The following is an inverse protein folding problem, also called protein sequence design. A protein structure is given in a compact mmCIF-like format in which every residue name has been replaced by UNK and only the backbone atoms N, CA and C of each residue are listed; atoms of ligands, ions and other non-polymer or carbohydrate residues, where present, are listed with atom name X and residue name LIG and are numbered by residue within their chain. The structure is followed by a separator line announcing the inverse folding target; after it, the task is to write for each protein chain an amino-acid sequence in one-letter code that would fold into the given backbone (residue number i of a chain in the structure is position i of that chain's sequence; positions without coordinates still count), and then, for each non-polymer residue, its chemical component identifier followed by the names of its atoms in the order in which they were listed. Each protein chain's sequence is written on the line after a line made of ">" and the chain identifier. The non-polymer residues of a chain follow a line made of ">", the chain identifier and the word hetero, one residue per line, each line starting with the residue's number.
data_IF_998846518530
#
_entry.id   IF_998846518530
#
_cell.length_a   1.000
_cell.length_b   1.000
_cell.length_c   1.000
_cell.angle_alpha   90.00
_cell.angle_beta   90.00
_cell.angle_gamma   90.00
#
_symmetry.space_group_name_H-M   'P 1'
#
loop_
_entity.id
_entity.type
_entity.pdbx_description
1 polymer ?
2 polymer ?
3 polymer ?
4 water ?
#
# COMPACT_ATOMS: atom_id res chain seq x y z
N UNK A 1 18.21 32.22 -7.53
CA UNK A 1 17.82 31.56 -8.82
C UNK A 1 16.39 31.92 -9.18
N UNK A 2 15.84 31.24 -10.18
CA UNK A 2 14.48 31.49 -10.60
C UNK A 2 13.44 31.05 -9.59
N UNK A 3 12.18 31.27 -9.94
CA UNK A 3 11.05 30.90 -9.08
C UNK A 3 11.07 29.42 -8.71
N UNK A 4 10.92 29.15 -7.42
CA UNK A 4 10.91 27.78 -6.90
C UNK A 4 9.52 27.52 -6.32
N UNK A 5 8.85 26.46 -6.79
CA UNK A 5 7.51 26.15 -6.34
C UNK A 5 7.38 25.07 -5.26
N UNK A 6 8.17 24.01 -5.36
CA UNK A 6 8.12 22.94 -4.37
C UNK A 6 6.73 22.27 -4.31
N UNK A 7 6.18 21.89 -5.45
CA UNK A 7 4.87 21.25 -5.47
C UNK A 7 4.97 19.72 -5.54
N UNK A 8 6.19 19.22 -5.73
CA UNK A 8 6.39 17.77 -5.81
C UNK A 8 7.53 17.33 -4.90
N UNK A 9 7.40 16.13 -4.33
CA UNK A 9 8.43 15.60 -3.45
C UNK A 9 9.77 15.48 -4.15
N UNK A 10 10.85 15.71 -3.41
CA UNK A 10 12.19 15.59 -3.95
C UNK A 10 12.45 14.08 -4.07
N UNK A 11 12.50 13.58 -5.31
CA UNK A 11 12.71 12.15 -5.53
C UNK A 11 14.05 11.87 -6.20
N UNK A 12 14.99 12.80 -6.09
CA UNK A 12 16.29 12.61 -6.69
C UNK A 12 17.41 12.35 -5.67
N UNK A 13 17.03 11.80 -4.52
CA UNK A 13 18.03 11.46 -3.50
C UNK A 13 18.84 10.31 -4.11
N UNK A 14 20.01 9.99 -3.52
CA UNK A 14 20.83 8.90 -4.04
C UNK A 14 20.06 7.59 -4.22
N UNK A 15 19.14 7.32 -3.29
CA UNK A 15 18.34 6.10 -3.34
C UNK A 15 16.85 6.43 -3.37
N UNK A 16 16.08 5.64 -4.12
CA UNK A 16 14.63 5.85 -4.16
C UNK A 16 14.08 5.45 -2.80
N UNK A 17 14.69 4.43 -2.19
CA UNK A 17 14.24 3.97 -0.89
C UNK A 17 13.93 2.49 -0.85
N UNK A 18 13.49 2.02 0.32
CA UNK A 18 13.17 0.61 0.48
C UNK A 18 11.75 0.30 0.06
N UNK A 19 11.54 -0.94 -0.36
CA UNK A 19 10.21 -1.43 -0.72
C UNK A 19 10.11 -2.77 -0.01
N UNK A 20 9.52 -2.74 1.19
CA UNK A 20 9.38 -3.95 2.00
C UNK A 20 8.09 -4.66 1.63
N UNK A 21 8.20 -5.90 1.19
CA UNK A 21 7.04 -6.69 0.82
C UNK A 21 6.85 -7.83 1.81
N UNK A 22 5.74 -7.82 2.53
CA UNK A 22 5.43 -8.89 3.48
C UNK A 22 4.38 -9.75 2.79
N UNK A 23 4.79 -10.96 2.41
CA UNK A 23 3.94 -11.89 1.69
C UNK A 23 3.50 -13.09 2.55
N UNK A 24 2.32 -13.00 3.15
CA UNK A 24 1.83 -14.10 3.96
C UNK A 24 0.89 -15.00 3.20
N UNK A 25 1.40 -16.20 2.87
CA UNK A 25 0.63 -17.18 2.11
C UNK A 25 0.13 -18.32 2.99
N UNK A 26 0.99 -18.81 3.87
CA UNK A 26 0.65 -19.92 4.75
C UNK A 26 0.50 -19.48 6.20
N UNK A 27 -0.61 -19.87 6.80
CA UNK A 27 -0.91 -19.49 8.17
C UNK A 27 -0.93 -20.71 9.09
N UNK A 28 -0.58 -20.49 10.36
CA UNK A 28 -0.56 -21.57 11.33
C UNK A 28 -1.93 -22.23 11.43
N UNK A 29 -1.94 -23.56 11.49
CA UNK A 29 -3.17 -24.32 11.60
C UNK A 29 -4.02 -23.82 12.77
N UNK A 30 -3.34 -23.40 13.82
CA UNK A 30 -3.99 -22.89 15.03
C UNK A 30 -4.94 -21.71 14.78
N UNK A 31 -4.66 -20.92 13.76
CA UNK A 31 -5.49 -19.76 13.45
C UNK A 31 -6.74 -20.15 12.67
N UNK A 32 -6.66 -21.27 11.95
CA UNK A 32 -7.80 -21.71 11.17
C UNK A 32 -7.88 -20.91 9.88
N UNK A 33 -6.86 -20.12 9.60
CA UNK A 33 -6.80 -19.30 8.38
C UNK A 33 -6.34 -20.16 7.21
N UNK A 34 -6.96 -19.95 6.05
CA UNK A 34 -6.61 -20.70 4.85
C UNK A 34 -5.43 -20.08 4.13
N UNK A 35 -4.79 -20.86 3.28
CA UNK A 35 -3.65 -20.37 2.50
C UNK A 35 -4.14 -19.41 1.44
N UNK A 36 -3.30 -18.46 1.06
CA UNK A 36 -3.67 -17.47 0.07
C UNK A 36 -3.03 -17.76 -1.29
N UNK A 37 -3.58 -18.75 -1.98
CA UNK A 37 -3.06 -19.15 -3.28
C UNK A 37 -3.05 -17.96 -4.23
N UNK A 38 -1.95 -17.80 -4.96
CA UNK A 38 -1.83 -16.72 -5.91
C UNK A 38 -1.05 -15.52 -5.38
N UNK A 39 -0.85 -15.46 -4.07
CA UNK A 39 -0.12 -14.33 -3.49
C UNK A 39 1.35 -14.28 -3.92
N UNK A 40 1.94 -15.44 -4.22
CA UNK A 40 3.34 -15.46 -4.65
C UNK A 40 3.47 -14.74 -5.98
N UNK A 41 2.44 -14.84 -6.82
CA UNK A 41 2.44 -14.18 -8.12
C UNK A 41 2.48 -12.67 -7.86
N UNK A 42 1.72 -12.22 -6.87
CA UNK A 42 1.68 -10.80 -6.51
C UNK A 42 3.04 -10.34 -6.01
N UNK A 43 3.64 -11.11 -5.11
CA UNK A 43 4.94 -10.76 -4.55
C UNK A 43 6.01 -10.62 -5.63
N UNK A 44 6.02 -11.56 -6.58
CA UNK A 44 7.00 -11.53 -7.66
C UNK A 44 6.76 -10.33 -8.57
N UNK A 45 5.49 -10.08 -8.90
CA UNK A 45 5.13 -8.97 -9.76
C UNK A 45 5.59 -7.66 -9.12
N UNK A 46 5.34 -7.53 -7.83
CA UNK A 46 5.73 -6.32 -7.09
C UNK A 46 7.25 -6.14 -7.06
N UNK A 47 7.97 -7.24 -6.86
CA UNK A 47 9.43 -7.18 -6.81
C UNK A 47 9.98 -6.65 -8.12
N UNK A 48 9.48 -7.17 -9.23
CA UNK A 48 9.92 -6.72 -10.56
C UNK A 48 9.52 -5.28 -10.83
N UNK A 49 8.27 -4.95 -10.53
CA UNK A 49 7.76 -3.61 -10.76
C UNK A 49 8.55 -2.55 -10.02
N UNK A 50 8.73 -2.74 -8.71
CA UNK A 50 9.49 -1.76 -7.93
C UNK A 50 10.98 -1.81 -8.20
N UNK A 51 11.48 -2.95 -8.66
CA UNK A 51 12.90 -3.06 -9.01
C UNK A 51 13.17 -2.07 -10.16
N UNK A 52 12.26 -2.05 -11.13
CA UNK A 52 12.40 -1.16 -12.27
C UNK A 52 12.24 0.31 -11.94
N UNK A 53 11.68 0.59 -10.76
CA UNK A 53 11.52 1.98 -10.31
C UNK A 53 12.72 2.35 -9.45
N UNK A 54 13.67 1.42 -9.36
CA UNK A 54 14.91 1.58 -8.63
C UNK A 54 14.80 1.52 -7.10
N UNK A 55 13.79 0.80 -6.61
CA UNK A 55 13.63 0.65 -5.16
C UNK A 55 14.43 -0.55 -4.69
N UNK A 56 14.87 -0.51 -3.43
CA UNK A 56 15.61 -1.60 -2.82
C UNK A 56 14.52 -2.51 -2.27
N UNK A 57 14.17 -3.55 -3.03
CA UNK A 57 13.11 -4.45 -2.63
C UNK A 57 13.57 -5.57 -1.70
N UNK A 58 12.86 -5.73 -0.59
CA UNK A 58 13.17 -6.78 0.38
C UNK A 58 11.88 -7.54 0.61
N UNK A 59 11.88 -8.84 0.33
CA UNK A 59 10.69 -9.65 0.52
C UNK A 59 10.81 -10.53 1.76
N UNK A 60 9.67 -10.76 2.40
CA UNK A 60 9.59 -11.61 3.59
C UNK A 60 8.34 -12.45 3.42
N UNK A 61 8.46 -13.75 3.62
CA UNK A 61 7.31 -14.64 3.49
C UNK A 61 6.88 -15.23 4.81
N UNK A 62 5.58 -15.42 4.95
CA UNK A 62 4.99 -16.05 6.14
C UNK A 62 5.56 -15.59 7.47
N UNK A 63 5.35 -14.32 7.81
CA UNK A 63 5.85 -13.77 9.07
C UNK A 63 4.76 -13.77 10.14
N UNK A 64 5.16 -14.08 11.37
CA UNK A 64 4.23 -14.08 12.49
C UNK A 64 3.96 -12.63 12.86
N UNK A 65 2.99 -12.39 13.73
CA UNK A 65 2.68 -11.02 14.13
C UNK A 65 3.89 -10.40 14.81
N UNK A 66 4.66 -11.20 15.54
CA UNK A 66 5.84 -10.71 16.22
C UNK A 66 6.92 -10.29 15.22
N UNK A 67 7.14 -11.14 14.21
CA UNK A 67 8.15 -10.85 13.19
C UNK A 67 7.79 -9.63 12.36
N UNK A 68 6.51 -9.42 12.12
CA UNK A 68 6.06 -8.26 11.35
C UNK A 68 6.44 -7.00 12.11
N UNK A 69 6.08 -6.96 13.38
CA UNK A 69 6.39 -5.80 14.21
C UNK A 69 7.90 -5.58 14.32
N UNK A 70 8.65 -6.65 14.51
CA UNK A 70 10.11 -6.54 14.62
C UNK A 70 10.70 -6.02 13.31
N UNK A 71 10.20 -6.54 12.20
CA UNK A 71 10.68 -6.13 10.89
C UNK A 71 10.43 -4.63 10.69
N UNK A 72 9.21 -4.19 10.95
CA UNK A 72 8.85 -2.80 10.78
C UNK A 72 9.66 -1.90 11.72
N UNK A 73 9.80 -2.33 12.97
CA UNK A 73 10.57 -1.55 13.92
C UNK A 73 12.01 -1.40 13.44
N UNK A 74 12.65 -2.51 13.07
CA UNK A 74 14.03 -2.49 12.59
C UNK A 74 14.20 -1.58 11.38
N UNK A 75 13.31 -1.74 10.39
CA UNK A 75 13.38 -0.93 9.18
C UNK A 75 13.24 0.56 9.50
N UNK A 76 12.32 0.89 10.42
CA UNK A 76 12.09 2.29 10.78
C UNK A 76 13.29 2.89 11.51
N UNK A 77 14.16 2.05 12.05
CA UNK A 77 15.32 2.54 12.77
C UNK A 77 16.56 2.68 11.91
N UNK A 78 16.43 2.33 10.63
CA UNK A 78 17.55 2.46 9.71
C UNK A 78 17.68 3.94 9.36
N UNK A 79 18.84 4.31 8.83
CA UNK A 79 19.07 5.70 8.43
C UNK A 79 18.58 5.86 7.00
N UNK A 80 17.45 6.56 6.83
CA UNK A 80 16.87 6.77 5.50
C UNK A 80 17.26 8.13 4.91
N UNK A 81 18.27 8.76 5.47
CA UNK A 81 18.71 10.09 5.01
C UNK A 81 18.93 10.24 3.51
N UNK A 82 19.52 9.21 2.90
CA UNK A 82 19.81 9.25 1.47
C UNK A 82 18.73 8.61 0.60
N UNK A 83 17.59 8.31 1.20
CA UNK A 83 16.49 7.68 0.48
C UNK A 83 15.37 8.70 0.26
N UNK A 84 14.77 8.66 -0.93
CA UNK A 84 13.69 9.59 -1.28
C UNK A 84 12.34 9.27 -0.66
N UNK A 85 12.07 7.99 -0.43
CA UNK A 85 10.78 7.59 0.09
C UNK A 85 10.86 6.23 0.78
N UNK A 86 9.70 5.72 1.16
CA UNK A 86 9.60 4.41 1.79
C UNK A 86 8.32 3.74 1.31
N UNK A 87 8.42 2.47 0.96
CA UNK A 87 7.27 1.72 0.49
C UNK A 87 7.15 0.41 1.24
N UNK A 88 5.92 0.08 1.65
CA UNK A 88 5.67 -1.17 2.34
C UNK A 88 4.42 -1.78 1.73
N UNK A 89 4.54 -3.02 1.27
CA UNK A 89 3.40 -3.71 0.68
C UNK A 89 3.02 -4.85 1.61
N UNK A 90 1.75 -4.90 1.99
CA UNK A 90 1.25 -5.94 2.87
C UNK A 90 0.28 -6.84 2.12
N UNK A 91 0.60 -8.13 2.04
CA UNK A 91 -0.23 -9.10 1.35
C UNK A 91 -0.63 -10.16 2.36
N UNK A 92 -1.90 -10.16 2.78
CA UNK A 92 -2.35 -11.12 3.77
C UNK A 92 -3.86 -11.07 3.99
N UNK A 93 -4.33 -11.87 4.95
CA UNK A 93 -5.74 -11.85 5.30
C UNK A 93 -5.83 -10.60 6.17
N UNK A 94 -7.02 -10.05 6.30
CA UNK A 94 -7.17 -8.87 7.13
C UNK A 94 -8.60 -8.46 7.35
N UNK A 95 -8.79 -7.42 8.15
CA UNK A 95 -10.10 -6.86 8.42
C UNK A 95 -9.83 -5.37 8.50
N UNK A 96 -10.87 -4.57 8.72
CA UNK A 96 -10.66 -3.13 8.78
C UNK A 96 -9.59 -2.76 9.82
N UNK A 97 -8.53 -2.12 9.38
CA UNK A 97 -7.46 -1.69 10.26
C UNK A 97 -6.53 -2.76 10.80
N UNK A 98 -6.69 -3.97 10.31
CA UNK A 98 -5.87 -5.09 10.78
C UNK A 98 -5.28 -5.91 9.64
N UNK A 99 -4.04 -6.38 9.85
CA UNK A 99 -3.36 -7.22 8.87
C UNK A 99 -2.96 -8.46 9.67
N UNK A 100 -3.09 -9.64 9.09
CA UNK A 100 -2.76 -10.84 9.83
C UNK A 100 -1.39 -11.44 9.63
N UNK A 101 -0.73 -11.72 10.76
CA UNK A 101 0.56 -12.37 10.72
C UNK A 101 0.14 -13.83 10.60
N UNK A 102 1.09 -14.74 10.52
CA UNK A 102 0.76 -16.16 10.39
C UNK A 102 0.15 -16.77 11.65
N UNK A 103 0.28 -16.06 12.77
CA UNK A 103 -0.24 -16.56 14.04
C UNK A 103 -1.18 -15.57 14.72
N UNK A 104 -1.68 -14.60 13.97
CA UNK A 104 -2.56 -13.63 14.58
C UNK A 104 -2.49 -12.26 13.97
N UNK A 105 -3.43 -11.38 14.34
CA UNK A 105 -3.54 -10.00 13.85
C UNK A 105 -2.53 -8.99 14.37
N UNK A 106 -2.32 -7.96 13.57
CA UNK A 106 -1.41 -6.85 13.90
C UNK A 106 -2.16 -5.60 13.47
N UNK A 107 -2.30 -4.64 14.40
CA UNK A 107 -2.98 -3.39 14.09
C UNK A 107 -2.15 -2.64 13.06
N UNK A 108 -2.78 -2.18 11.98
CA UNK A 108 -2.05 -1.43 10.96
C UNK A 108 -1.41 -0.20 11.59
N UNK A 109 -2.11 0.40 12.56
CA UNK A 109 -1.62 1.59 13.23
C UNK A 109 -0.29 1.33 13.94
N UNK A 110 -0.12 0.13 14.48
CA UNK A 110 1.12 -0.21 15.17
C UNK A 110 2.27 -0.23 14.19
N UNK A 111 2.00 -0.73 12.99
CA UNK A 111 3.00 -0.81 11.93
C UNK A 111 3.39 0.59 11.41
N UNK A 112 2.37 1.40 11.11
CA UNK A 112 2.60 2.73 10.58
C UNK A 112 3.17 3.74 11.59
N UNK A 113 2.87 3.56 12.87
CA UNK A 113 3.38 4.49 13.88
C UNK A 113 4.90 4.55 13.91
N UNK A 114 5.56 3.44 13.60
CA UNK A 114 7.03 3.42 13.60
C UNK A 114 7.59 4.45 12.63
N UNK A 115 6.81 4.80 11.61
CA UNK A 115 7.25 5.74 10.60
C UNK A 115 6.71 7.16 10.74
N UNK A 116 6.01 7.44 11.84
CA UNK A 116 5.47 8.77 12.09
C UNK A 116 6.56 9.82 11.92
N UNK A 117 6.15 11.03 11.57
CA UNK A 117 7.11 12.11 11.36
C UNK A 117 8.03 12.37 12.54
N UNK A 118 7.57 12.07 13.76
CA UNK A 118 8.37 12.30 14.95
C UNK A 118 9.12 11.06 15.43
N UNK A 119 8.83 9.91 14.82
CA UNK A 119 9.49 8.67 15.24
C UNK A 119 10.54 8.16 14.26
N UNK A 120 10.47 8.59 13.02
CA UNK A 120 11.45 8.22 12.01
C UNK A 120 11.86 9.52 11.33
N UNK A 121 12.81 10.22 11.96
CA UNK A 121 13.27 11.51 11.47
C UNK A 121 13.89 11.53 10.09
N UNK A 122 14.56 10.45 9.70
CA UNK A 122 15.19 10.41 8.38
C UNK A 122 14.15 10.25 7.25
N UNK A 123 12.88 10.11 7.62
CA UNK A 123 11.81 10.00 6.63
C UNK A 123 10.84 11.16 6.77
N UNK A 124 11.10 12.05 7.71
CA UNK A 124 10.24 13.22 7.90
C UNK A 124 10.21 14.04 6.62
N UNK A 125 9.02 14.40 6.17
CA UNK A 125 8.89 15.19 4.95
C UNK A 125 8.97 14.36 3.68
N UNK A 126 9.17 13.06 3.82
CA UNK A 126 9.26 12.18 2.66
C UNK A 126 8.04 11.28 2.58
N UNK A 127 7.60 10.93 1.36
CA UNK A 127 6.43 10.07 1.22
C UNK A 127 6.62 8.66 1.73
N UNK A 128 5.65 8.22 2.53
CA UNK A 128 5.65 6.89 3.14
C UNK A 128 4.40 6.19 2.59
N UNK A 129 4.62 5.22 1.71
CA UNK A 129 3.54 4.52 1.05
C UNK A 129 3.26 3.11 1.56
N UNK A 130 2.01 2.86 1.91
CA UNK A 130 1.61 1.54 2.38
C UNK A 130 0.56 1.01 1.43
N UNK A 131 0.92 -0.06 0.73
CA UNK A 131 0.04 -0.72 -0.26
C UNK A 131 -0.51 -1.97 0.42
N UNK A 132 -1.83 -2.03 0.55
CA UNK A 132 -2.45 -3.14 1.28
C UNK A 132 -3.48 -4.00 0.57
N UNK A 133 -3.13 -5.25 0.36
CA UNK A 133 -4.01 -6.23 -0.27
C UNK A 133 -4.52 -7.08 0.88
N UNK A 134 -5.75 -6.81 1.30
CA UNK A 134 -6.38 -7.53 2.41
C UNK A 134 -7.82 -7.06 2.56
N UNK A 135 -8.64 -7.89 3.18
CA UNK A 135 -10.05 -7.55 3.41
C UNK A 135 -10.16 -6.40 4.40
N UNK A 136 -11.24 -5.62 4.26
CA UNK A 136 -11.49 -4.50 5.15
C UNK A 136 -12.91 -4.65 5.71
N UNK A 137 -13.44 -5.86 5.62
CA UNK A 137 -14.79 -6.11 6.09
C UNK A 137 -15.39 -7.30 5.36
N UNK A 138 -16.70 -7.50 5.53
CA UNK A 138 -17.38 -8.63 4.90
C UNK A 138 -18.48 -8.21 3.93
N UNK A 139 -18.47 -6.96 3.51
CA UNK A 139 -19.49 -6.53 2.57
C UNK A 139 -19.13 -6.95 1.16
N UNK A 140 -20.15 -7.21 0.35
CA UNK A 140 -19.95 -7.61 -1.03
C UNK A 140 -20.61 -6.58 -1.93
N UNK A 141 -19.92 -6.21 -3.01
CA UNK A 141 -20.41 -5.22 -3.96
C UNK A 141 -21.06 -5.94 -5.14
N UNK A 142 -22.39 -5.85 -5.24
CA UNK A 142 -23.14 -6.49 -6.31
C UNK A 142 -22.92 -5.82 -7.67
N UNK A 143 -22.36 -4.62 -7.65
CA UNK A 143 -22.10 -3.90 -8.87
C UNK A 143 -23.36 -3.42 -9.56
N UNK A 144 -23.20 -2.66 -10.65
CA UNK A 144 -24.34 -2.15 -11.40
C UNK A 144 -23.98 -2.07 -12.89
N UNK A 145 -24.91 -2.50 -13.74
CA UNK A 145 -24.70 -2.46 -15.18
C UNK A 145 -24.48 -1.02 -15.64
N UNK A 146 -23.64 -0.84 -16.65
CA UNK A 146 -23.34 0.50 -17.15
C UNK A 146 -23.93 0.77 -18.52
N UNK A 147 -24.42 1.99 -18.73
CA UNK A 147 -25.01 2.38 -20.00
C UNK A 147 -24.15 3.43 -20.70
N UNK B 1 -5.10 40.16 7.73
CA UNK B 1 -5.79 39.39 8.81
C UNK B 1 -4.78 38.74 9.74
N UNK B 2 -5.26 38.36 10.93
CA UNK B 2 -4.42 37.72 11.94
C UNK B 2 -5.27 36.77 12.77
N UNK B 3 -4.63 35.77 13.37
CA UNK B 3 -5.36 34.80 14.17
C UNK B 3 -4.47 34.06 15.14
N UNK B 4 -5.09 33.25 16.00
CA UNK B 4 -4.38 32.50 17.01
C UNK B 4 -3.79 31.17 16.54
N UNK B 5 -4.21 30.70 15.37
CA UNK B 5 -3.75 29.40 14.89
C UNK B 5 -2.96 29.33 13.59
N UNK B 6 -2.36 30.43 13.16
CA UNK B 6 -1.60 30.40 11.92
C UNK B 6 -0.27 31.13 12.01
N UNK B 7 0.58 30.87 11.01
CA UNK B 7 1.88 31.51 10.92
C UNK B 7 2.72 31.39 12.20
N UNK B 8 2.99 30.16 12.61
CA UNK B 8 3.79 29.90 13.81
C UNK B 8 5.26 30.20 13.52
N UNK B 9 5.97 30.68 14.52
CA UNK B 9 7.39 30.99 14.35
C UNK B 9 8.15 29.71 14.06
N UNK B 10 7.88 28.67 14.84
CA UNK B 10 8.52 27.38 14.67
C UNK B 10 7.67 26.50 13.74
N UNK B 11 8.21 26.20 12.57
CA UNK B 11 7.50 25.39 11.60
C UNK B 11 7.44 23.91 11.99
N UNK B 12 6.23 23.37 11.98
CA UNK B 12 6.02 21.97 12.30
C UNK B 12 5.04 21.38 11.29
N UNK B 13 5.02 20.07 11.21
CA UNK B 13 4.10 19.36 10.32
C UNK B 13 3.46 18.26 11.15
N UNK B 14 2.26 17.81 10.76
CA UNK B 14 1.57 16.75 11.49
C UNK B 14 2.42 15.48 11.44
N UNK B 15 2.43 14.70 12.52
CA UNK B 15 3.22 13.48 12.54
C UNK B 15 2.58 12.45 11.62
N UNK B 16 1.31 12.69 11.25
CA UNK B 16 0.58 11.78 10.36
C UNK B 16 0.67 12.24 8.91
N UNK B 17 1.36 13.33 8.65
CA UNK B 17 1.48 13.83 7.29
C UNK B 17 2.48 13.01 6.46
N UNK B 18 2.31 13.06 5.15
CA UNK B 18 3.15 12.38 4.19
C UNK B 18 3.02 10.86 4.12
N UNK B 19 1.83 10.37 4.46
CA UNK B 19 1.53 8.95 4.37
C UNK B 19 0.48 8.77 3.27
N UNK B 20 0.57 7.65 2.55
CA UNK B 20 -0.42 7.34 1.54
C UNK B 20 -0.73 5.88 1.70
N UNK B 21 -2.01 5.55 1.80
CA UNK B 21 -2.41 4.15 1.94
C UNK B 21 -3.17 3.80 0.67
N UNK B 22 -2.66 2.82 -0.07
CA UNK B 22 -3.30 2.37 -1.29
C UNK B 22 -3.98 1.06 -0.93
N UNK B 23 -5.27 1.15 -0.58
CA UNK B 23 -6.06 -0.02 -0.20
C UNK B 23 -6.64 -0.69 -1.43
N UNK B 24 -6.70 -2.02 -1.38
CA UNK B 24 -7.21 -2.81 -2.50
C UNK B 24 -8.72 -2.72 -2.66
N UNK B 25 -9.41 -2.36 -1.58
CA UNK B 25 -10.87 -2.32 -1.62
C UNK B 25 -11.44 -1.21 -0.74
N UNK B 26 -12.73 -0.95 -0.90
CA UNK B 26 -13.40 0.09 -0.12
C UNK B 26 -13.56 -0.31 1.34
N UNK B 27 -13.67 0.67 2.24
CA UNK B 27 -13.83 0.36 3.66
C UNK B 27 -15.02 -0.56 3.91
N UNK B 28 -14.81 -1.61 4.70
CA UNK B 28 -15.87 -2.54 5.03
C UNK B 28 -16.16 -3.66 4.04
N UNK B 29 -15.40 -3.72 2.95
CA UNK B 29 -15.61 -4.75 1.94
C UNK B 29 -14.53 -5.81 1.84
N UNK B 30 -14.90 -6.96 1.28
CA UNK B 30 -13.94 -8.04 1.06
C UNK B 30 -13.02 -7.55 -0.05
N UNK B 31 -11.87 -8.19 -0.18
CA UNK B 31 -10.92 -7.89 -1.25
C UNK B 31 -10.79 -9.19 -2.03
N UNK B 32 -10.71 -9.10 -3.34
CA UNK B 32 -10.63 -10.31 -4.17
C UNK B 32 -9.26 -10.72 -4.68
N UNK B 33 -9.04 -12.04 -4.71
CA UNK B 33 -7.79 -12.61 -5.17
C UNK B 33 -8.03 -13.82 -6.06
N UNK B 34 -7.36 -13.85 -7.21
CA UNK B 34 -7.48 -14.99 -8.12
C UNK B 34 -6.43 -15.99 -7.69
N UNK B 35 -6.85 -17.22 -7.41
CA UNK B 35 -5.94 -18.26 -6.95
C UNK B 35 -4.79 -18.58 -7.90
N UNK B 36 -4.88 -18.11 -9.14
CA UNK B 36 -3.85 -18.38 -10.13
C UNK B 36 -3.07 -17.14 -10.58
N UNK B 37 -3.78 -16.04 -10.84
CA UNK B 37 -3.15 -14.82 -11.32
C UNK B 37 -2.80 -13.76 -10.27
N UNK B 38 -3.24 -13.99 -9.04
CA UNK B 38 -2.94 -13.02 -7.98
C UNK B 38 -4.13 -12.12 -7.71
N UNK B 39 -3.98 -11.16 -6.81
CA UNK B 39 -5.07 -10.25 -6.47
C UNK B 39 -5.36 -9.28 -7.59
N UNK B 40 -6.64 -8.91 -7.73
CA UNK B 40 -7.03 -7.98 -8.77
C UNK B 40 -6.28 -6.66 -8.60
N UNK B 41 -6.17 -6.21 -7.35
CA UNK B 41 -5.50 -4.96 -7.05
C UNK B 41 -4.02 -4.93 -7.39
N UNK B 42 -3.26 -5.91 -6.90
CA UNK B 42 -1.83 -5.93 -7.17
C UNK B 42 -1.56 -6.14 -8.66
N UNK B 43 -2.33 -7.00 -9.31
CA UNK B 43 -2.17 -7.24 -10.74
C UNK B 43 -2.28 -5.89 -11.47
N UNK B 44 -3.35 -5.18 -11.15
CA UNK B 44 -3.61 -3.89 -11.77
C UNK B 44 -2.61 -2.81 -11.40
N UNK B 45 -2.21 -2.78 -10.13
CA UNK B 45 -1.25 -1.77 -9.68
C UNK B 45 0.07 -1.94 -10.42
N UNK B 46 0.57 -3.17 -10.49
CA UNK B 46 1.83 -3.40 -11.18
C UNK B 46 1.73 -3.04 -12.66
N UNK B 47 0.62 -3.39 -13.29
CA UNK B 47 0.43 -3.08 -14.71
C UNK B 47 0.41 -1.57 -14.94
N UNK B 48 -0.26 -0.82 -14.07
CA UNK B 48 -0.32 0.62 -14.25
C UNK B 48 1.02 1.29 -13.95
N UNK B 49 1.75 0.78 -12.97
CA UNK B 49 3.06 1.35 -12.65
C UNK B 49 4.02 1.07 -13.81
N UNK B 50 3.98 -0.15 -14.31
CA UNK B 50 4.86 -0.53 -15.42
C UNK B 50 4.61 0.38 -16.63
N UNK B 51 3.35 0.73 -16.85
CA UNK B 51 2.99 1.57 -17.99
C UNK B 51 3.03 3.08 -17.80
N UNK B 52 2.81 3.55 -16.58
CA UNK B 52 2.76 4.99 -16.35
C UNK B 52 3.71 5.63 -15.34
N UNK B 53 4.53 4.83 -14.67
CA UNK B 53 5.44 5.38 -13.66
C UNK B 53 6.38 6.47 -14.17
N UNK B 54 6.73 6.43 -15.45
CA UNK B 54 7.62 7.46 -15.99
C UNK B 54 6.85 8.50 -16.77
N UNK B 55 5.53 8.56 -16.53
CA UNK B 55 4.68 9.50 -17.26
C UNK B 55 3.63 10.24 -16.44
N UNK B 56 3.14 9.64 -15.37
CA UNK B 56 2.08 10.26 -14.58
C UNK B 56 2.38 10.41 -13.09
N UNK B 57 1.72 11.38 -12.47
CA UNK B 57 1.87 11.62 -11.04
C UNK B 57 1.20 10.40 -10.36
N UNK B 58 1.70 10.02 -9.18
CA UNK B 58 1.19 8.83 -8.49
C UNK B 58 -0.32 8.73 -8.29
N UNK B 59 -0.96 9.81 -7.85
CA UNK B 59 -2.40 9.77 -7.64
C UNK B 59 -3.14 9.43 -8.93
N UNK B 60 -2.62 9.93 -10.06
CA UNK B 60 -3.24 9.66 -11.34
C UNK B 60 -3.01 8.21 -11.76
N UNK B 61 -1.87 7.66 -11.35
CA UNK B 61 -1.58 6.26 -11.67
C UNK B 61 -2.57 5.42 -10.89
N UNK B 62 -2.72 5.72 -9.60
CA UNK B 62 -3.63 4.96 -8.75
C UNK B 62 -5.08 5.09 -9.21
N UNK B 63 -5.41 6.22 -9.83
CA UNK B 63 -6.76 6.42 -10.33
C UNK B 63 -6.99 5.45 -11.49
N UNK B 64 -5.97 5.22 -12.31
CA UNK B 64 -6.06 4.28 -13.42
C UNK B 64 -6.25 2.88 -12.84
N UNK B 65 -5.57 2.61 -11.73
CA UNK B 65 -5.70 1.31 -11.06
C UNK B 65 -7.15 1.13 -10.60
N UNK B 66 -7.72 2.19 -10.03
CA UNK B 66 -9.12 2.12 -9.58
C UNK B 66 -10.03 1.72 -10.74
N UNK B 67 -9.85 2.40 -11.87
CA UNK B 67 -10.69 2.12 -13.04
C UNK B 67 -10.49 0.71 -13.58
N UNK B 68 -9.24 0.28 -13.65
CA UNK B 68 -8.95 -1.05 -14.17
C UNK B 68 -9.61 -2.14 -13.32
N UNK B 69 -9.48 -2.03 -12.00
CA UNK B 69 -10.08 -3.01 -11.11
C UNK B 69 -11.60 -2.96 -11.17
N UNK B 70 -12.14 -1.75 -11.15
CA UNK B 70 -13.58 -1.55 -11.17
C UNK B 70 -14.29 -2.04 -12.43
N UNK B 71 -13.63 -1.89 -13.57
CA UNK B 71 -14.25 -2.28 -14.83
C UNK B 71 -13.92 -3.66 -15.38
N UNK B 72 -12.67 -4.08 -15.23
CA UNK B 72 -12.24 -5.36 -15.80
C UNK B 72 -12.44 -6.63 -14.99
N UNK B 73 -12.68 -6.49 -13.70
CA UNK B 73 -12.83 -7.67 -12.83
C UNK B 73 -14.21 -7.90 -12.23
N UNK B 74 -14.56 -9.18 -12.14
CA UNK B 74 -15.82 -9.59 -11.53
C UNK B 74 -15.58 -11.00 -11.02
N UNK B 75 -15.97 -11.25 -9.77
CA UNK B 75 -15.72 -12.55 -9.16
C UNK B 75 -16.46 -13.72 -9.78
N UNK B 76 -15.86 -14.89 -9.62
CA UNK B 76 -16.44 -16.15 -10.08
C UNK B 76 -16.35 -17.07 -8.87
N UNK B 77 -17.49 -17.63 -8.46
CA UNK B 77 -17.50 -18.53 -7.32
C UNK B 77 -18.62 -19.54 -7.46
N UNK B 78 -18.36 -20.77 -7.00
CA UNK B 78 -19.36 -21.82 -7.04
C UNK B 78 -20.43 -21.51 -5.99
N UNK B 79 -20.08 -20.64 -5.05
CA UNK B 79 -21.00 -20.21 -4.01
C UNK B 79 -21.68 -18.95 -4.52
N UNK B 80 -22.99 -19.04 -4.78
CA UNK B 80 -23.74 -17.91 -5.30
C UNK B 80 -23.53 -16.63 -4.50
N UNK B 81 -23.35 -16.78 -3.20
CA UNK B 81 -23.14 -15.63 -2.31
C UNK B 81 -21.94 -14.78 -2.71
N UNK B 82 -20.87 -15.43 -3.14
CA UNK B 82 -19.64 -14.75 -3.52
C UNK B 82 -19.43 -14.63 -5.02
N UNK B 83 -20.46 -14.95 -5.79
CA UNK B 83 -20.34 -14.89 -7.24
C UNK B 83 -20.79 -13.56 -7.86
N UNK B 84 -20.14 -13.18 -8.96
CA UNK B 84 -20.45 -11.96 -9.70
C UNK B 84 -20.33 -10.68 -8.90
N UNK B 85 -19.31 -10.60 -8.05
CA UNK B 85 -19.11 -9.42 -7.23
C UNK B 85 -18.05 -8.49 -7.79
N UNK B 86 -18.08 -7.24 -7.36
CA UNK B 86 -17.17 -6.22 -7.85
C UNK B 86 -16.28 -5.63 -6.75
N UNK B 87 -15.31 -4.82 -7.16
CA UNK B 87 -14.38 -4.21 -6.22
C UNK B 87 -13.86 -2.86 -6.72
N UNK B 88 -13.72 -1.92 -5.80
CA UNK B 88 -13.19 -0.60 -6.15
C UNK B 88 -12.08 -0.31 -5.14
N UNK B 89 -10.84 -0.14 -5.62
CA UNK B 89 -9.73 0.14 -4.70
C UNK B 89 -9.99 1.47 -4.01
N UNK B 90 -9.26 1.74 -2.94
CA UNK B 90 -9.48 2.96 -2.18
C UNK B 90 -8.18 3.69 -1.86
N UNK B 91 -8.00 4.83 -2.51
CA UNK B 91 -6.79 5.66 -2.32
C UNK B 91 -6.98 6.58 -1.13
N UNK B 92 -6.11 6.47 -0.14
CA UNK B 92 -6.19 7.31 1.05
C UNK B 92 -4.91 8.13 1.13
N UNK B 93 -4.99 9.39 0.74
CA UNK B 93 -3.81 10.23 0.75
C UNK B 93 -3.73 11.34 1.79
N UNK B 94 -2.63 11.30 2.53
CA UNK B 94 -2.34 12.33 3.52
C UNK B 94 -0.98 12.90 3.10
N UNK B 95 -0.71 12.81 1.80
CA UNK B 95 0.52 13.35 1.22
C UNK B 95 0.36 14.86 1.10
N UNK B 96 1.48 15.58 1.06
CA UNK B 96 1.42 17.03 0.98
C UNK B 96 1.98 17.59 -0.33
N UNK B 97 2.47 16.70 -1.19
CA UNK B 97 3.01 17.12 -2.48
C UNK B 97 2.71 16.07 -3.52
N UNK B 98 2.91 16.43 -4.78
CA UNK B 98 2.71 15.48 -5.86
C UNK B 98 3.91 14.54 -5.82
N UNK B 99 3.71 13.31 -6.28
CA UNK B 99 4.77 12.32 -6.26
C UNK B 99 5.01 11.72 -7.64
N UNK B 100 6.22 11.91 -8.14
CA UNK B 100 6.61 11.36 -9.44
C UNK B 100 7.79 10.43 -9.15
N UNK B 101 7.75 9.22 -9.68
CA UNK B 101 8.83 8.28 -9.44
C UNK B 101 10.07 8.63 -10.23
N UNK B 102 9.91 9.47 -11.24
CA UNK B 102 11.02 9.90 -12.07
C UNK B 102 11.37 11.34 -11.72
N UNK B 103 12.48 11.82 -12.25
CA UNK B 103 12.90 13.20 -12.02
C UNK B 103 13.68 13.72 -13.23
N UNK C 2 -11.69 -17.47 -7.63
CA UNK C 2 -11.53 -16.31 -6.79
C UNK C 2 -11.73 -16.62 -5.31
N UNK C 3 -10.89 -16.02 -4.47
CA UNK C 3 -10.98 -16.20 -3.03
C UNK C 3 -10.94 -14.80 -2.43
N UNK C 4 -11.49 -14.63 -1.23
CA UNK C 4 -11.51 -13.32 -0.60
C UNK C 4 -10.34 -13.12 0.36
N UNK C 5 -9.80 -11.94 0.60
C UNK C 5 -9.08 -11.11 2.75
#
# INVERSE_FOLDING_TARGET
>A
SGISLDNSYKMDYPEMGLCIIINNKNFHKSTGMTSRSGTDVDAANLRETFRNLKYEVRNKNDLTREEIVELMRDVSKEDHSKRSSFVCVLLSHGEEGIIFGTNGPVDLKKITNFFRGDRCRSLTGKPKLFIIQACRGTELDCGIETD
>B
ASGVDDDMACHKIPVEADFLYAYSTAPGYYSWRNSKDGSWFIQSLCAMLKQYADKLEFMHILTRVNRKVATEFESFSFDATFHAKKQIPCIVSMLTKELYFYH
>C
XDEVX
#
